data_IF_182085492114
#
_entry.id   IF_182085492114
#
_cell.length_a   1.000
_cell.length_b   1.000
_cell.length_c   1.000
_cell.angle_alpha   90.00
_cell.angle_beta   90.00
_cell.angle_gamma   90.00
#
_symmetry.space_group_name_H-M   'P 1'
#
loop_
_entity.id
_entity.type
_entity.pdbx_description
1 polymer ?
#
# COMPACT_ATOMS: atom_id res chain seq x y z
N UNK A 1 -1.32 -8.27 -4.22
CA UNK A 1 -1.00 -7.08 -4.66
C UNK A 1 0.48 -6.47 -5.60
N UNK A 2 0.57 -6.98 -6.83
CA UNK A 2 2.22 -6.90 -7.13
C UNK A 2 1.97 -5.02 -8.24
N UNK A 3 3.05 -4.64 -7.60
CA UNK A 3 3.64 -3.00 -8.09
C UNK A 3 4.86 -2.95 -8.68
N UNK A 4 5.47 -4.11 -9.41
CA UNK A 4 6.52 -4.48 -10.59
C UNK A 4 6.33 -5.55 -10.88
N UNK A 5 7.26 -5.66 -12.54
CA UNK A 5 7.27 -7.25 -13.20
C UNK A 5 8.12 -7.96 -12.60
N UNK A 6 7.64 -9.50 -12.69
CA UNK A 6 7.88 -10.84 -12.00
C UNK A 6 6.93 -12.06 -12.09
N UNK A 7 7.39 -12.68 -11.99
CA UNK A 7 6.71 -13.89 -12.43
C UNK A 7 4.92 -13.77 -11.25
N UNK A 8 4.04 -13.99 -11.94
CA UNK A 8 2.77 -13.69 -11.70
C UNK A 8 2.75 -15.06 -11.04
N UNK A 9 1.69 -14.85 -8.93
CA UNK A 9 1.94 -15.64 -8.38
C UNK A 9 1.04 -16.42 -8.67
N UNK A 10 0.63 -17.68 -7.78
CA UNK A 10 -0.15 -18.50 -8.36
C UNK A 10 -1.23 -18.64 -7.64
N UNK A 11 -1.38 -17.26 -6.87
CA UNK A 11 -2.75 -17.05 -6.61
C UNK A 11 -3.43 -15.43 -7.38
N UNK A 12 -4.72 -15.34 -7.00
CA UNK A 12 -5.21 -14.09 -7.10
C UNK A 12 -4.33 -12.70 -7.26
N UNK A 13 -4.18 -12.33 -7.98
CA UNK A 13 -3.66 -10.51 -8.23
C UNK A 13 -3.69 -9.67 -8.63
N UNK A 14 -4.07 -8.56 -8.60
CA UNK A 14 -4.18 -7.39 -8.93
C UNK A 14 -3.03 -6.38 -9.29
N UNK A 15 -2.42 -5.69 -10.47
CA UNK A 15 -1.42 -5.33 -10.84
C UNK A 15 -2.00 -3.83 -10.84
N UNK A 16 -0.85 -2.91 -9.65
CA UNK A 16 -1.51 -1.38 -9.54
C UNK A 16 -0.22 -0.46 -10.72
N UNK A 17 -0.53 0.05 -11.61
CA UNK A 17 0.25 1.37 -11.71
C UNK A 17 0.85 2.48 -11.14
N UNK A 18 2.08 1.84 -10.57
CA UNK A 18 2.80 2.87 -9.57
C UNK A 18 4.05 2.93 -9.90
N UNK A 19 4.67 3.79 -10.19
CA UNK A 19 5.92 4.51 -10.94
C UNK A 19 7.02 4.29 -9.51
N UNK A 20 7.88 4.16 -9.63
CA UNK A 20 8.96 4.01 -8.89
C UNK A 20 9.40 5.83 -7.90
N UNK A 21 9.22 5.85 -6.85
CA UNK A 21 9.48 6.73 -6.09
C UNK A 21 8.41 7.73 -6.62
N UNK A 22 7.16 7.34 -6.81
CA UNK A 22 5.68 8.31 -7.04
C UNK A 22 4.52 7.82 -6.44
N UNK A 23 3.32 8.04 -6.62
CA UNK A 23 2.17 7.89 -6.22
C UNK A 23 1.37 6.58 -7.48
N UNK A 24 0.11 6.06 -7.25
CA UNK A 24 -0.65 5.59 -7.80
C UNK A 24 -0.72 6.27 -9.00
N UNK A 25 -0.81 5.87 -10.53
CA UNK A 25 -1.35 6.87 -11.19
C UNK A 25 -2.82 6.85 -11.55
N UNK A 26 -3.40 5.93 -10.77
CA UNK A 26 -5.08 5.49 -10.87
C UNK A 26 -4.62 5.92 -9.34
N UNK A 27 -5.62 6.78 -8.73
CA UNK A 27 -5.83 6.85 -7.22
C UNK A 27 -6.76 6.04 -6.65
N UNK A 28 -8.10 6.54 -7.52
CA UNK A 28 -9.58 5.25 -7.54
C UNK A 28 -9.32 3.95 -7.15
N UNK A 29 -9.05 3.51 -8.23
CA UNK A 29 -8.10 2.20 -8.63
C UNK A 29 -7.54 1.39 -7.83
N UNK A 30 -6.98 2.24 -7.39
CA UNK A 30 -5.80 2.19 -5.90
C UNK A 30 -6.23 2.08 -4.86
N UNK A 31 -6.91 2.89 -4.51
CA UNK A 31 -7.86 3.10 -2.91
C UNK A 31 -8.80 1.25 -3.45
N UNK A 32 -9.46 1.35 -4.27
CA UNK A 32 -10.61 0.23 -4.13
C UNK A 32 -9.74 -1.37 -4.25
N UNK A 33 -8.74 -1.16 -4.66
CA UNK A 33 -7.83 -2.80 -4.62
C UNK A 33 -7.66 -2.67 -3.24
N UNK A 34 -7.21 -1.87 -2.67
CA UNK A 34 -6.70 -1.86 -1.00
C UNK A 34 -8.20 -1.98 -0.22
N UNK A 35 -8.80 -1.46 -0.57
CA UNK A 35 -9.92 -2.03 0.38
C UNK A 35 -10.68 -3.47 -0.15
N UNK A 36 -10.60 -3.73 -1.57
CA UNK A 36 -10.54 -5.48 -1.47
C UNK A 36 -9.57 -5.96 -0.55
N UNK A 37 -8.30 -6.05 -0.89
CA UNK A 37 -7.43 -6.16 0.43
C UNK A 37 -7.45 -6.29 1.20
N UNK A 38 -8.03 -5.20 2.04
CA UNK A 38 -8.27 -5.19 3.33
C UNK A 38 -9.14 -6.18 3.74
N UNK A 39 -11.04 -5.95 2.80
CA UNK A 39 -11.91 -6.89 3.04
C UNK A 39 -11.74 -8.37 3.20
N UNK A 40 -10.65 -9.11 2.29
CA UNK A 40 -10.18 -10.51 2.53
C UNK A 40 -9.14 -10.76 3.45
N UNK A 41 -8.67 -9.59 4.03
CA UNK A 41 -7.51 -9.89 5.36
C UNK A 41 -8.73 -9.79 6.34
N UNK A 42 -10.04 -9.40 6.58
CA UNK A 42 -11.11 -9.39 7.52
C UNK A 42 -11.93 -10.54 7.35
N UNK A 43 -11.94 -11.41 6.46
CA UNK A 43 -12.60 -12.52 5.90
C UNK A 43 -11.46 -13.61 6.07
N UNK A 44 -9.97 -13.36 7.07
CA UNK A 44 -9.26 -14.64 7.03
C UNK A 44 -8.53 -14.95 6.31
N UNK A 45 -8.49 -13.85 5.20
CA UNK A 45 -7.52 -14.73 4.05
C UNK A 45 -6.15 -14.22 4.17
N UNK A 46 -5.00 -14.67 3.84
CA UNK A 46 -3.59 -14.13 3.54
C UNK A 46 -3.99 -13.21 2.30
N UNK A 47 -3.26 -12.17 2.71
CA UNK A 47 -3.23 -11.23 1.57
C UNK A 47 -1.80 -10.16 1.82
N UNK A 48 -0.87 -10.35 0.28
CA UNK A 48 0.21 -9.70 0.48
C UNK A 48 -0.12 -8.80 -0.58
N UNK A 49 0.95 -7.34 -0.51
CA UNK A 49 1.08 -6.68 -1.38
C UNK A 49 2.25 -6.07 -1.49
N UNK A 50 3.52 -6.22 -2.55
CA UNK A 50 4.75 -6.10 -2.63
C UNK A 50 4.96 -5.07 -3.72
N UNK A 51 5.98 -4.27 -3.85
CA UNK A 51 6.64 -3.36 -4.91
C UNK A 51 8.25 -3.98 -5.19
N UNK A 52 8.92 -3.85 -6.39
CA UNK A 52 10.25 -4.36 -6.42
C UNK A 52 11.61 -4.24 -5.28
N UNK A 53 11.21 -3.25 -4.56
CA UNK A 53 12.34 -2.37 -3.23
C UNK A 53 11.98 -3.00 -1.87
N UNK A 54 10.29 -3.56 -2.27
CA UNK A 54 9.83 -3.98 -0.80
C UNK A 54 9.83 -2.00 0.03
N UNK A 55 10.28 -1.22 0.22
CA UNK A 55 10.44 -0.13 1.07
C UNK A 55 9.29 1.33 0.69
N UNK A 56 9.59 1.71 -0.18
CA UNK A 56 8.46 2.98 -0.73
C UNK A 56 7.27 2.42 -0.96
N UNK A 57 6.68 1.90 -1.98
CA UNK A 57 5.90 1.63 -2.33
C UNK A 57 4.56 0.88 -1.83
N UNK A 58 5.42 -0.71 -1.18
CA UNK A 58 4.93 -1.34 -0.25
C UNK A 58 4.80 -0.42 0.97
N UNK A 59 5.28 -0.40 1.63
CA UNK A 59 5.45 0.86 2.60
C UNK A 59 3.97 1.85 2.72
N UNK A 60 3.59 2.78 1.70
CA UNK A 60 2.69 3.81 1.27
C UNK A 60 1.59 2.81 1.44
N UNK A 61 1.34 1.42 0.70
CA UNK A 61 0.45 0.76 0.71
C UNK A 61 -0.16 0.50 2.12
N UNK A 62 0.82 -0.30 2.40
CA UNK A 62 0.83 -0.57 4.47
C UNK A 62 0.23 0.48 5.16
N UNK A 63 0.91 1.52 4.87
CA UNK A 63 0.09 2.73 5.43
C UNK A 63 -1.10 3.07 5.21
N UNK A 64 -1.26 3.11 3.74
CA UNK A 64 -2.99 3.57 3.13
C UNK A 64 -4.28 2.38 3.68
N UNK A 65 -3.49 1.29 3.72
CA UNK A 65 -4.42 0.06 4.60
C UNK A 65 -4.62 0.35 5.78
N UNK A 66 -3.50 0.53 6.32
CA UNK A 66 -3.83 1.09 8.42
C UNK A 66 -4.87 2.20 8.02
N UNK A 67 -4.63 3.33 7.08
CA UNK A 67 -5.57 4.13 7.43
C UNK A 67 -6.95 3.70 6.95
N UNK A 68 -7.30 3.10 6.28
CA UNK A 68 -8.49 2.77 5.81
C UNK A 68 -9.21 1.38 6.58
N UNK A 69 -8.31 1.14 8.01
CA UNK A 69 -8.80 0.38 8.72
C UNK A 69 -8.90 1.04 10.09
N UNK A 70 -9.05 2.51 9.98
CA UNK A 70 -9.08 3.29 11.11
C UNK A 70 -8.34 4.08 11.80
N UNK A 71 -7.14 3.27 11.78
CA UNK A 71 -5.33 4.48 11.87
C UNK A 71 -5.85 5.99 11.29
N UNK A 72 -5.67 6.78 12.32
CA UNK A 72 -5.52 8.15 11.92
C UNK A 72 -4.39 8.56 11.05
N UNK A 73 -4.62 9.23 10.31
CA UNK A 73 -3.27 9.38 9.47
C UNK A 73 -2.06 10.26 9.85
N UNK A 74 -2.13 10.84 10.55
CA UNK A 74 -0.65 11.30 11.37
C UNK A 74 -0.18 10.38 12.07
N UNK A 75 -0.37 9.04 12.55
CA UNK A 75 0.01 8.28 12.94
C UNK A 75 0.32 6.79 12.04
N UNK A 76 -0.09 7.28 10.66
CA UNK A 76 -0.08 6.21 9.99
C UNK A 76 1.66 5.84 9.43
N UNK A 77 2.57 6.56 8.96
CA UNK A 77 3.66 7.07 8.75
C UNK A 77 4.56 6.04 9.85
N UNK A 78 4.67 7.17 11.22
CA UNK A 78 5.44 6.45 11.96
C UNK A 78 4.90 4.62 12.57
N UNK A 79 3.62 4.76 12.37
CA UNK A 79 3.13 2.87 12.56
C UNK A 79 3.89 2.14 11.49
N UNK A 80 3.81 2.37 10.42
CA UNK A 80 4.70 1.34 9.30
C UNK A 80 6.03 1.29 9.33
N UNK A 81 6.80 2.38 9.48
CA UNK A 81 7.71 2.72 9.86
C UNK A 81 8.50 2.19 11.52
N UNK A 82 7.43 1.82 12.29
CA UNK A 82 8.07 1.01 13.74
C UNK A 82 7.54 -0.17 13.41
N UNK A 83 6.88 -0.88 12.74
CA UNK A 83 6.19 -1.76 12.64
C UNK A 83 6.80 -2.93 11.23
N UNK A 84 7.29 -1.85 9.89
CA UNK A 84 7.38 -2.60 8.67
C UNK A 84 8.81 -2.93 8.52
N UNK A 85 9.49 -1.16 8.11
CA UNK A 85 10.46 -0.97 7.53
C UNK A 85 10.91 0.58 7.77
N UNK A 86 11.75 0.69 9.24
CA UNK A 86 12.34 2.15 9.13
C UNK A 86 12.07 3.47 8.02
N UNK A 87 12.43 2.87 6.52
CA UNK A 87 12.43 3.80 5.30
C UNK A 87 11.32 4.01 4.77
N UNK A 88 10.34 3.33 5.26
CA UNK A 88 8.77 3.29 4.71
C UNK A 88 8.18 4.22 4.74
N UNK A 89 7.74 4.52 2.82
CA UNK A 89 7.13 5.62 2.47
C UNK A 89 8.26 7.02 2.43
N UNK A 90 8.47 6.78 1.04
CA UNK A 90 9.86 7.46 0.97
C UNK A 90 9.99 9.17 0.56
N UNK A 91 9.24 9.09 0.00
CA UNK A 91 9.13 10.77 -0.69
C UNK A 91 8.14 11.54 -0.32
N UNK A 92 7.99 12.82 -0.02
CA UNK A 92 6.76 13.59 0.09
C UNK A 92 5.91 14.02 -0.27
N UNK A 93 5.56 13.59 -1.18
CA UNK A 93 4.00 13.41 -2.27
C UNK A 93 3.69 11.79 -2.03
N UNK A 94 4.04 11.18 -1.78
CA UNK A 94 3.71 9.41 -0.79
C UNK A 94 2.48 10.27 0.77
N UNK A 95 3.70 10.62 1.42
CA UNK A 95 3.23 11.32 2.64
C UNK A 95 1.96 12.13 1.82
N UNK A 96 2.03 13.01 1.67
CA UNK A 96 0.66 14.14 0.93
C UNK A 96 -0.52 13.11 0.35
N UNK A 97 -0.54 12.16 -0.56
CA UNK A 97 -1.11 11.19 -1.02
C UNK A 97 -1.58 10.75 0.05
N UNK A 98 -0.95 9.96 1.62
CA UNK A 98 -1.80 9.65 2.42
C UNK A 98 -2.89 10.29 3.55
N UNK A 99 -2.32 11.52 3.03
CA UNK A 99 -3.62 12.73 3.83
C UNK A 99 -4.51 12.96 2.78
N UNK A 100 -4.75 12.36 1.54
CA UNK A 100 -6.35 12.25 1.34
C UNK A 100 -6.71 10.75 0.72
N UNK A 101 -6.25 9.47 1.71
CA UNK A 101 -6.97 8.70 1.73
C UNK A 101 -8.28 8.88 2.60
N UNK A 102 -9.43 8.32 2.34
CA UNK A 102 -10.20 8.11 3.17
C UNK A 102 -11.47 6.72 3.23
#
# INVERSE_FOLDING_TARGET
MLLAPGPEPAWPHRRIRWPDFWVPLDRAEALDVLREALRRAHDGERVEVACRGGVGRTGTALAALAILDGLPVERAVPWVRAGYHPKAVETPWQRRWLRRVT
#
